data_IF_340326367122
#
_entry.id   IF_340326367122
#
_cell.length_a   1.000
_cell.length_b   1.000
_cell.length_c   1.000
_cell.angle_alpha   90.00
_cell.angle_beta   90.00
_cell.angle_gamma   90.00
#
_symmetry.space_group_name_H-M   'P 1'
#
loop_
_entity.id
_entity.type
_entity.pdbx_description
1 polymer ?
#
# COMPACT_ATOMS: atom_id res chain seq x y z
N UNK A 1 -23.76 24.07 57.23
CA UNK A 1 -23.01 23.80 56.50
C UNK A 1 -22.89 22.37 56.63
N UNK A 2 -22.90 21.67 55.19
CA UNK A 2 -23.32 19.96 55.13
C UNK A 2 -22.63 19.91 53.77
N UNK A 3 -21.39 19.46 53.41
CA UNK A 3 -21.37 18.70 52.38
C UNK A 3 -21.90 17.76 51.75
N UNK A 4 -22.14 17.33 50.55
CA UNK A 4 -22.58 16.48 49.92
C UNK A 4 -21.33 16.33 49.06
N UNK A 5 -21.02 15.13 48.92
CA UNK A 5 -19.43 14.80 47.92
C UNK A 5 -19.95 13.99 46.56
N UNK A 6 -20.14 14.40 45.24
CA UNK A 6 -20.45 13.48 43.98
C UNK A 6 -20.15 12.21 43.80
N UNK A 7 -20.64 11.17 44.16
CA UNK A 7 -20.20 9.53 43.92
C UNK A 7 -20.48 9.76 42.05
N UNK A 8 -18.82 9.86 41.91
CA UNK A 8 -18.72 9.02 39.95
C UNK A 8 -19.02 7.85 40.30
N UNK A 9 -19.81 7.18 39.86
CA UNK A 9 -20.19 5.71 39.31
C UNK A 9 -21.07 5.92 38.30
N UNK A 10 -20.72 5.61 36.67
CA UNK A 10 -21.19 5.30 35.99
C UNK A 10 -20.47 4.81 34.69
N UNK A 11 -18.91 4.94 34.57
CA UNK A 11 -18.56 4.78 33.51
C UNK A 11 -18.35 3.19 33.36
N UNK A 12 -18.49 2.20 34.56
CA UNK A 12 -18.11 0.66 33.92
C UNK A 12 -19.29 -0.15 33.99
N UNK A 13 -20.37 0.30 33.59
CA UNK A 13 -21.49 -0.29 33.04
C UNK A 13 -21.63 -0.25 31.38
N UNK A 14 -20.81 0.53 30.98
CA UNK A 14 -20.82 0.68 29.58
C UNK A 14 -19.71 -0.20 28.77
N UNK A 15 -19.27 -0.93 29.17
CA UNK A 15 -18.10 -1.96 28.80
C UNK A 15 -18.86 -3.29 28.40
N UNK A 16 -19.44 -3.98 29.04
CA UNK A 16 -20.30 -4.90 28.89
C UNK A 16 -21.25 -5.23 27.63
N UNK A 17 -21.68 -4.15 27.35
CA UNK A 17 -22.69 -4.60 26.14
C UNK A 17 -21.73 -3.89 24.67
N UNK A 18 -20.31 -4.42 24.68
CA UNK A 18 -20.22 -3.93 23.88
C UNK A 18 -19.15 -5.56 22.94
N UNK A 19 -19.89 -6.65 24.04
CA UNK A 19 -18.78 -7.72 23.10
C UNK A 19 -20.08 -9.20 23.58
N UNK A 20 -21.18 -8.56 23.61
CA UNK A 20 -22.46 -9.41 23.28
C UNK A 20 -22.59 -9.65 21.40
N UNK A 21 -22.28 -11.20 20.85
CA UNK A 21 -22.05 -11.33 19.51
C UNK A 21 -24.04 -11.51 19.50
N UNK A 22 -24.29 -11.05 18.90
CA UNK A 22 -25.56 -11.38 18.69
C UNK A 22 -25.88 -11.18 16.73
N UNK A 23 -26.68 -12.29 16.38
CA UNK A 23 -26.71 -12.88 15.32
C UNK A 23 -27.16 -11.54 14.58
N UNK A 24 -27.07 -11.07 13.18
CA UNK A 24 -26.99 -9.96 12.60
C UNK A 24 -28.63 -10.18 12.13
N UNK A 25 -29.45 -8.76 12.90
CA UNK A 25 -30.66 -8.11 12.26
C UNK A 25 -30.84 -7.55 11.13
N UNK A 26 -30.88 -7.59 10.23
CA UNK A 26 -31.04 -6.98 8.78
C UNK A 26 -31.65 -5.38 8.80
N UNK A 27 -31.63 -4.94 10.26
CA UNK A 27 -32.51 -3.96 10.15
C UNK A 27 -32.19 -2.79 9.03
N UNK A 28 -33.00 -2.16 8.42
CA UNK A 28 -32.91 -1.34 7.30
C UNK A 28 -32.59 0.09 8.11
N UNK A 29 -31.45 0.43 7.36
CA UNK A 29 -30.77 1.85 8.27
C UNK A 29 -30.69 2.41 6.27
N UNK A 30 -32.15 2.94 6.06
CA UNK A 30 -32.29 3.45 5.18
C UNK A 30 -31.77 4.87 4.82
N UNK A 31 -31.74 5.70 6.17
CA UNK A 31 -31.21 6.76 6.04
C UNK A 31 -29.73 6.77 6.05
N UNK A 32 -28.83 5.51 6.30
CA UNK A 32 -27.94 5.27 6.11
C UNK A 32 -27.53 5.02 4.46
N UNK A 33 -28.67 4.20 4.06
CA UNK A 33 -28.77 3.54 2.35
C UNK A 33 -28.27 5.03 1.32
N UNK A 34 -29.54 5.69 2.04
CA UNK A 34 -29.24 7.07 1.50
C UNK A 34 -27.97 7.98 1.34
N UNK A 35 -28.00 8.30 2.63
CA UNK A 35 -26.59 9.13 3.15
C UNK A 35 -25.35 8.13 2.36
N UNK A 36 -25.35 6.86 2.08
CA UNK A 36 -24.36 6.45 1.39
C UNK A 36 -24.73 6.62 0.23
N UNK A 37 -26.09 6.71 -0.80
CA UNK A 37 -26.51 7.01 -2.58
C UNK A 37 -25.69 8.42 -2.40
N UNK A 38 -25.92 8.88 -1.62
CA UNK A 38 -25.74 10.69 -1.37
C UNK A 38 -24.12 11.08 -2.06
N UNK A 39 -23.32 9.55 -1.06
CA UNK A 39 -21.79 9.83 -0.79
C UNK A 39 -21.73 9.27 -2.38
N UNK A 40 -22.18 8.75 -3.01
CA UNK A 40 -21.67 7.50 -4.15
C UNK A 40 -22.33 8.91 -5.17
N UNK A 41 -23.07 9.05 -5.40
CA UNK A 41 -23.68 10.44 -5.52
C UNK A 41 -22.89 11.30 -5.87
N UNK A 42 -21.70 12.22 -4.83
CA UNK A 42 -21.51 12.97 -4.91
C UNK A 42 -19.74 12.77 -5.11
N UNK A 43 -19.51 11.38 -5.49
CA UNK A 43 -18.38 10.74 -5.67
C UNK A 43 -17.45 11.25 -4.16
N UNK A 44 -17.21 11.78 -3.18
CA UNK A 44 -17.17 12.25 -1.92
C UNK A 44 -16.95 11.22 -0.83
N UNK A 45 -17.36 9.98 -1.70
CA UNK A 45 -16.51 8.69 -0.80
C UNK A 45 -15.01 8.35 -0.57
N UNK A 46 -14.52 7.84 0.36
CA UNK A 46 -13.60 7.28 0.49
C UNK A 46 -12.52 6.52 -0.99
N UNK A 47 -13.70 5.24 -1.06
CA UNK A 47 -13.74 4.71 -2.09
C UNK A 47 -13.34 5.05 -3.77
N UNK A 48 -13.81 6.73 -3.40
CA UNK A 48 -14.04 7.33 -5.13
C UNK A 48 -12.61 8.14 -4.35
N UNK A 49 -11.97 8.33 -4.08
CA UNK A 49 -10.84 9.22 -3.56
C UNK A 49 -9.55 7.95 -3.35
N UNK A 50 -9.48 7.01 -3.79
CA UNK A 50 -7.85 6.24 -3.44
C UNK A 50 -6.84 6.99 -3.50
N UNK A 51 -6.70 8.12 -4.30
CA UNK A 51 -5.14 9.01 -4.64
C UNK A 51 -4.69 10.00 -3.73
N UNK A 52 -6.02 10.71 -3.54
CA UNK A 52 -6.18 11.61 -1.67
C UNK A 52 -5.73 10.88 -0.75
N UNK A 53 -6.05 9.52 -0.21
CA UNK A 53 -5.59 9.39 0.82
C UNK A 53 -4.02 8.92 1.27
N UNK A 54 -3.74 8.36 0.07
CA UNK A 54 -2.33 8.09 0.08
C UNK A 54 -1.23 9.49 0.08
N UNK A 55 -2.00 10.34 -0.43
CA UNK A 55 -0.92 11.31 -0.48
C UNK A 55 -0.05 12.43 0.50
N UNK A 56 -0.75 12.00 1.97
CA UNK A 56 -0.41 12.17 3.38
C UNK A 56 0.79 11.27 3.28
N UNK A 57 0.94 10.20 3.16
CA UNK A 57 1.86 8.80 3.18
C UNK A 57 3.00 9.32 2.31
N UNK A 58 2.76 9.20 1.57
CA UNK A 58 3.51 9.65 0.39
C UNK A 58 4.47 10.93 0.74
N UNK A 59 4.13 11.79 1.08
CA UNK A 59 4.84 13.69 1.28
C UNK A 59 5.44 12.86 2.51
N UNK A 60 5.01 12.31 3.68
CA UNK A 60 6.02 12.08 4.48
C UNK A 60 7.07 10.72 4.45
N UNK A 61 6.99 9.96 3.60
CA UNK A 61 8.19 9.05 3.23
C UNK A 61 9.22 9.98 2.09
N UNK A 62 8.74 10.81 1.24
CA UNK A 62 9.49 11.94 -0.07
C UNK A 62 10.72 13.20 1.73
N UNK A 63 9.71 13.39 2.35
CA UNK A 63 10.54 14.41 3.17
C UNK A 63 11.47 13.61 3.92
N UNK A 64 11.25 11.75 5.18
CA UNK A 64 11.94 11.58 5.22
C UNK A 64 13.23 11.23 4.06
N UNK A 65 13.13 10.53 2.74
CA UNK A 65 14.23 10.41 1.96
C UNK A 65 15.01 11.78 1.76
N UNK A 66 14.39 13.20 1.68
CA UNK A 66 15.19 14.43 1.74
C UNK A 66 15.99 14.13 3.05
N UNK A 67 15.39 14.23 4.11
CA UNK A 67 16.30 13.99 5.34
C UNK A 67 17.62 13.15 5.64
N UNK A 68 17.08 12.20 4.96
CA UNK A 68 18.89 11.25 5.09
C UNK A 68 19.90 11.96 4.20
N UNK A 69 19.14 12.34 3.30
CA UNK A 69 19.99 13.32 1.62
C UNK A 69 20.20 14.48 2.15
N UNK A 70 20.25 14.87 3.30
CA UNK A 70 20.53 16.19 3.84
C UNK A 70 21.78 15.77 5.10
N UNK A 71 21.41 14.54 5.78
CA UNK A 71 22.04 13.94 6.90
C UNK A 71 23.23 13.51 6.24
N UNK A 72 23.35 12.66 5.04
CA UNK A 72 24.58 12.43 4.40
C UNK A 72 25.39 13.50 3.79
N UNK A 73 25.18 14.16 3.25
CA UNK A 73 25.73 15.42 2.72
C UNK A 73 26.48 16.29 4.01
N UNK A 74 25.91 16.67 5.08
CA UNK A 74 26.39 16.99 6.58
C UNK A 74 27.52 16.02 7.10
N UNK A 75 26.60 14.69 6.48
CA UNK A 75 28.19 13.77 7.96
C UNK A 75 29.33 13.84 6.81
N UNK A 76 29.21 13.82 4.87
CA UNK A 76 30.27 13.90 4.51
C UNK A 76 31.36 15.35 4.17
N UNK A 77 30.62 16.38 4.67
CA UNK A 77 31.28 17.76 4.90
C UNK A 77 31.90 17.66 6.16
N UNK A 78 31.36 17.21 7.23
CA UNK A 78 31.75 17.00 8.51
C UNK A 78 32.65 16.23 8.38
N UNK A 79 32.80 15.33 8.02
CA UNK A 79 34.42 14.34 7.85
C UNK A 79 35.44 14.89 7.11
N UNK A 80 34.60 15.86 6.14
CA UNK A 80 35.88 16.11 4.91
C UNK A 80 36.23 17.55 5.82
N UNK A 81 35.46 18.17 6.75
CA UNK A 81 36.00 19.55 7.51
C UNK A 81 37.21 19.03 9.11
N UNK A 82 36.52 17.75 9.13
CA UNK A 82 37.75 17.31 10.49
C UNK A 82 38.79 17.07 10.18
N UNK A 83 39.79 17.77 10.19
CA UNK A 83 41.25 17.84 10.58
C UNK A 83 41.32 16.56 11.42
N UNK A 84 42.25 15.54 10.86
CA UNK A 84 42.53 14.53 11.44
C UNK A 84 44.50 15.18 11.71
N UNK A 85 44.01 15.53 12.93
CA UNK A 85 45.48 15.67 14.04
C UNK A 85 46.17 14.60 14.74
N UNK A 86 45.50 13.39 14.34
CA UNK A 86 45.61 12.36 15.07
C UNK A 86 46.58 11.33 14.45
N UNK A 87 47.24 11.64 13.08
CA UNK A 87 47.78 10.63 12.12
C UNK A 87 49.10 11.14 11.56
N UNK A 88 50.06 11.28 12.59
CA UNK A 88 51.67 11.11 11.86
C UNK A 88 51.93 9.95 11.22
N UNK A 89 52.04 8.84 11.54
CA UNK A 89 52.33 7.57 11.59
C UNK A 89 51.95 7.26 10.24
N UNK A 90 50.39 7.49 9.05
CA UNK A 90 49.63 7.03 8.71
C UNK A 90 48.94 7.85 7.78
N UNK A 91 49.88 9.12 7.23
CA UNK A 91 49.07 9.99 6.76
C UNK A 91 48.46 9.91 5.09
N UNK A 92 48.82 8.55 4.50
CA UNK A 92 48.58 8.30 3.18
C UNK A 92 47.61 7.58 3.64
N UNK A 93 46.94 6.72 4.39
CA UNK A 93 46.05 6.15 4.05
C UNK A 93 44.83 6.73 4.87
N UNK A 94 44.91 7.34 6.20
CA UNK A 94 43.85 8.24 6.61
C UNK A 94 43.37 9.40 5.72
N UNK A 95 43.70 9.94 4.49
CA UNK A 95 43.27 10.71 3.67
C UNK A 95 42.27 10.21 2.69
N UNK A 96 43.28 8.41 2.33
CA UNK A 96 41.91 7.68 1.50
C UNK A 96 40.76 7.18 1.99
N UNK A 97 41.49 6.80 3.24
CA UNK A 97 40.02 6.55 3.80
C UNK A 97 38.93 7.49 3.78
N UNK A 98 39.54 8.84 4.55
CA UNK A 98 38.37 9.73 4.93
C UNK A 98 37.68 10.17 3.16
N UNK A 99 38.49 10.27 2.29
CA UNK A 99 38.02 10.63 0.54
C UNK A 99 36.94 9.60 0.52
N UNK A 100 36.83 8.00 0.62
CA UNK A 100 36.15 7.10 0.58
C UNK A 100 34.84 7.17 1.20
N UNK A 101 35.21 7.05 2.65
CA UNK A 101 33.67 7.81 3.61
C UNK A 101 33.22 8.67 2.88
N UNK A 102 33.74 9.85 2.29
CA UNK A 102 33.46 11.09 1.99
C UNK A 102 32.48 10.42 0.63
N UNK A 103 32.72 10.04 -0.10
CA UNK A 103 32.52 9.77 -1.29
C UNK A 103 30.99 8.36 -1.07
N UNK A 104 31.58 7.53 -0.30
CA UNK A 104 29.99 6.98 0.24
C UNK A 104 29.14 8.00 0.49
N UNK A 105 29.40 8.71 1.79
CA UNK A 105 28.14 9.70 2.03
C UNK A 105 27.53 10.52 0.95
N UNK A 106 28.28 11.11 -0.28
CA UNK A 106 27.72 11.31 -1.44
C UNK A 106 27.19 10.90 -2.77
N UNK A 107 27.43 9.23 -2.40
CA UNK A 107 26.76 8.50 -3.34
C UNK A 107 25.17 8.21 -2.43
N UNK A 108 25.41 7.71 -1.91
CA UNK A 108 24.00 7.52 -0.33
C UNK A 108 22.99 8.83 -0.33
N UNK A 109 23.51 10.10 -0.20
CA UNK A 109 22.60 11.49 -0.37
C UNK A 109 22.10 11.50 -1.58
N UNK A 110 23.00 10.89 -2.72
CA UNK A 110 22.56 11.40 -4.09
C UNK A 110 21.29 9.97 -4.51
N UNK A 111 21.27 8.61 -4.01
CA UNK A 111 20.38 7.86 -4.06
C UNK A 111 19.25 8.00 -3.19
N UNK A 112 19.37 9.01 -2.11
CA UNK A 112 18.45 9.37 -1.27
C UNK A 112 17.51 10.00 -1.97
N UNK A 113 17.99 11.25 -2.68
CA UNK A 113 17.35 12.17 -3.03
C UNK A 113 16.96 11.52 -4.43
N UNK A 114 17.57 10.87 -5.13
CA UNK A 114 16.65 10.24 -6.58
C UNK A 114 15.49 9.41 -5.98
N UNK A 115 15.63 8.67 -5.13
CA UNK A 115 14.75 7.84 -3.90
C UNK A 115 13.05 8.93 -3.77
N UNK A 116 13.66 9.95 -3.03
CA UNK A 116 12.72 11.12 -2.81
C UNK A 116 12.73 11.63 -4.44
N UNK A 117 12.78 11.78 -5.37
CA UNK A 117 12.16 12.42 -6.24
C UNK A 117 11.35 11.83 -7.12
N UNK A 118 11.60 10.09 -7.62
CA UNK A 118 10.97 9.40 -7.99
C UNK A 118 9.36 8.60 -7.08
N UNK A 119 9.83 8.74 -5.98
CA UNK A 119 8.00 8.46 -5.28
C UNK A 119 7.19 9.37 -6.07
N UNK A 120 6.04 8.43 -6.46
CA UNK A 120 4.94 9.03 -7.07
C UNK A 120 3.39 8.83 -6.50
N UNK A 121 2.66 9.60 -6.13
CA UNK A 121 1.61 8.94 -5.19
C UNK A 121 0.61 8.21 -6.15
N UNK A 122 0.57 8.10 -7.00
CA UNK A 122 -0.18 7.61 -8.43
C UNK A 122 0.13 6.09 -8.65
N UNK A 123 1.26 6.36 -9.11
CA UNK A 123 2.07 4.85 -8.87
C UNK A 123 2.22 3.81 -7.89
N UNK A 124 2.17 4.61 -6.57
CA UNK A 124 2.57 4.03 -5.55
C UNK A 124 0.82 3.11 -5.09
N UNK A 125 -0.01 4.08 -5.70
CA UNK A 125 -1.54 3.75 -5.30
C UNK A 125 -2.07 2.33 -6.15
N UNK A 126 -1.53 2.21 -7.39
CA UNK A 126 -1.64 1.47 -8.20
C UNK A 126 -1.35 0.10 -7.72
N UNK A 127 0.21 0.45 -7.74
CA UNK A 127 0.99 -0.68 -6.74
C UNK A 127 0.02 -1.35 -5.43
N UNK A 128 -0.69 -0.48 -4.14
CA UNK A 128 -0.53 -0.36 -3.45
C UNK A 128 -2.15 -2.01 -3.45
N UNK A 129 -2.79 -1.09 -4.59
CA UNK A 129 -3.65 -2.32 -4.77
C UNK A 129 -3.52 -3.16 -5.56
N UNK A 130 -2.90 -3.52 -5.99
CA UNK A 130 -2.41 -4.68 -6.67
C UNK A 130 -1.48 -5.57 -6.01
N UNK A 131 -0.92 -5.18 -5.28
CA UNK A 131 -0.27 -5.79 -3.94
C UNK A 131 -1.62 -6.58 -3.19
N UNK A 132 -2.50 -5.77 -2.52
CA UNK A 132 -3.88 -6.23 -1.95
C UNK A 132 -4.60 -7.35 -2.94
N UNK A 133 -4.88 -7.05 -4.16
CA UNK A 133 -5.55 -8.14 -5.24
C UNK A 133 -4.36 -9.57 -5.32
N UNK A 134 -3.67 -9.43 -5.40
CA UNK A 134 -2.45 -10.58 -4.97
C UNK A 134 -2.51 -11.47 -4.04
N UNK A 135 -2.10 -10.79 -3.18
CA UNK A 135 -2.17 -10.75 -1.54
C UNK A 135 -3.77 -11.80 -1.53
N UNK A 136 -4.88 -11.05 -1.81
CA UNK A 136 -6.16 -11.86 -1.74
C UNK A 136 -6.21 -13.09 -2.81
N UNK A 137 -5.69 -13.09 -4.00
CA UNK A 137 -5.52 -14.48 -5.21
C UNK A 137 -4.44 -15.20 -4.25
N UNK A 138 -3.37 -15.06 -4.12
CA UNK A 138 -2.79 -15.93 -3.13
C UNK A 138 -3.45 -16.87 -2.09
N UNK A 139 -4.00 -15.89 -1.00
CA UNK A 139 -4.63 -16.84 -0.23
C UNK A 139 -5.89 -17.22 -0.67
N UNK A 140 -6.87 -17.55 -1.28
CA UNK A 140 -7.89 -18.32 -2.01
C UNK A 140 -7.28 -19.63 -3.08
N UNK A 141 -5.92 -19.17 -3.65
CA UNK A 141 -5.44 -20.07 -3.68
C UNK A 141 -5.01 -21.23 -3.04
N UNK A 142 -4.14 -20.79 -1.85
CA UNK A 142 -3.70 -21.64 -0.93
C UNK A 142 -4.73 -22.47 -0.01
N UNK A 143 -6.35 -21.67 0.13
CA UNK A 143 -7.63 -22.23 0.77
C UNK A 143 -7.75 -23.26 -0.08
N UNK A 144 -7.93 -22.79 -1.89
CA UNK A 144 -8.74 -24.25 -2.87
C UNK A 144 -7.41 -25.49 -3.08
N UNK A 145 -6.28 -24.83 -2.65
CA UNK A 145 -4.97 -26.07 -2.89
C UNK A 145 -4.98 -27.15 -1.53
N UNK A 146 -5.81 -26.36 -0.66
CA UNK A 146 -6.07 -27.24 0.86
C UNK A 146 -7.11 -28.13 0.77
N UNK A 147 -7.72 -27.93 0.35
CA UNK A 147 -9.72 -28.52 0.10
C UNK A 147 -9.38 -29.44 -0.94
N UNK A 148 -8.60 -29.59 -1.77
CA UNK A 148 -7.91 -30.25 -2.78
C UNK A 148 -7.22 -31.50 -2.05
N UNK A 149 -6.13 -31.07 -1.49
CA UNK A 149 -5.31 -31.77 -0.70
C UNK A 149 -6.07 -32.84 0.17
N UNK A 150 -7.19 -31.93 1.11
CA UNK A 150 -8.21 -32.92 2.04
C UNK A 150 -8.88 -34.15 1.57
N UNK A 151 -9.54 -33.04 -0.02
CA UNK A 151 -10.25 -34.60 -0.41
C UNK A 151 -9.19 -35.79 -1.32
N UNK A 152 -8.02 -35.25 -1.65
CA UNK A 152 -7.59 -36.37 -1.89
C UNK A 152 -6.64 -37.05 -1.03
N UNK A 153 -6.40 -37.07 0.76
CA UNK A 153 -6.58 -37.74 1.43
C UNK A 153 -7.58 -38.74 1.62
N UNK A 154 -8.29 -38.20 1.86
CA UNK A 154 -10.01 -38.79 2.32
C UNK A 154 -10.14 -39.75 0.83
N UNK A 155 -10.51 -39.14 -0.19
CA UNK A 155 -10.02 -40.07 -1.60
C UNK A 155 -9.20 -40.95 -1.77
N UNK A 156 -9.22 -42.48 -1.48
CA UNK A 156 -7.79 -42.68 -1.49
C UNK A 156 -8.00 -43.32 -3.04
N UNK A 157 -9.11 -43.12 -3.95
CA UNK A 157 -9.12 -43.81 -4.90
C UNK A 157 -9.68 -42.74 -6.28
N UNK A 158 -9.60 -41.89 -6.45
CA UNK A 158 -9.35 -40.54 -6.98
C UNK A 158 -8.63 -39.76 -7.52
N UNK A 159 -8.32 -39.86 -9.32
CA UNK A 159 -7.49 -39.12 -9.98
C UNK A 159 -7.44 -37.09 -9.61
N UNK A 160 -6.99 -36.83 -9.19
CA UNK A 160 -6.98 -35.37 -8.51
C UNK A 160 -6.24 -34.77 -9.17
N UNK A 161 -4.99 -34.68 -10.12
CA UNK A 161 -4.30 -33.94 -10.56
C UNK A 161 -4.45 -33.04 -11.57
N UNK A 162 -5.16 -33.21 -12.11
CA UNK A 162 -6.18 -32.54 -13.53
C UNK A 162 -6.70 -31.32 -12.96
N UNK A 163 -7.37 -31.71 -11.58
CA UNK A 163 -7.95 -30.33 -10.66
C UNK A 163 -6.34 -29.05 -10.08
N UNK A 164 -6.07 -29.84 -9.67
CA UNK A 164 -4.65 -29.49 -9.62
C UNK A 164 -3.88 -28.39 -10.25
N UNK A 165 -3.74 -29.02 -11.55
CA UNK A 165 -2.90 -28.29 -12.63
C UNK A 165 -4.06 -27.24 -12.81
N UNK A 166 -5.62 -27.43 -13.33
CA UNK A 166 -6.04 -26.83 -13.59
C UNK A 166 -6.15 -25.28 -12.24
N UNK A 167 -6.56 -25.71 -11.36
CA UNK A 167 -6.55 -24.93 -10.37
C UNK A 167 -5.19 -23.60 -10.20
N UNK A 168 -3.71 -24.13 -10.46
CA UNK A 168 -2.32 -23.84 -10.33
C UNK A 168 -2.60 -22.56 -12.03
N UNK A 169 -3.25 -23.09 -13.13
CA UNK A 169 -3.17 -22.86 -14.21
C UNK A 169 -4.13 -21.52 -14.23
N UNK A 170 -5.32 -21.42 -13.54
CA UNK A 170 -6.42 -20.20 -13.51
C UNK A 170 -5.80 -19.61 -12.52
N UNK A 171 -4.42 -19.58 -11.52
CA UNK A 171 -3.96 -19.08 -10.29
C UNK A 171 -2.94 -18.16 -11.15
N UNK A 172 -2.29 -18.52 -12.25
CA UNK A 172 -1.18 -18.02 -13.19
C UNK A 172 -2.07 -17.10 -14.18
N UNK A 173 -2.63 -17.50 -15.08
CA UNK A 173 -3.89 -16.97 -15.57
C UNK A 173 -4.30 -15.16 -15.10
N UNK A 174 -4.91 -15.49 -13.67
CA UNK A 174 -5.08 -14.47 -12.81
C UNK A 174 -4.26 -13.69 -12.59
N UNK A 175 -3.02 -13.98 -11.85
CA UNK A 175 -2.10 -13.44 -11.73
C UNK A 175 -1.29 -12.25 -12.87
N UNK A 176 -1.26 -13.28 -14.28
CA UNK A 176 -1.09 -12.42 -15.24
C UNK A 176 -1.64 -11.45 -15.77
N UNK A 177 -3.08 -11.38 -15.70
CA UNK A 177 -3.90 -10.57 -16.15
C UNK A 177 -3.93 -9.44 -15.37
N UNK A 178 -3.57 -9.65 -13.67
CA UNK A 178 -3.06 -8.40 -12.53
C UNK A 178 -2.20 -7.63 -13.19
N UNK A 179 -1.39 -8.10 -13.13
CA UNK A 179 0.30 -8.00 -13.57
C UNK A 179 -0.34 -6.89 -15.47
N UNK A 180 -0.96 -7.36 -16.19
CA UNK A 180 -1.16 -6.96 -17.64
C UNK A 180 -2.15 -5.93 -17.28
N UNK A 181 -2.90 -5.75 -16.24
CA UNK A 181 -3.77 -4.45 -16.19
C UNK A 181 -3.08 -3.46 -14.98
N UNK A 182 -2.10 -3.97 -14.26
CA UNK A 182 -1.05 -2.99 -13.74
C UNK A 182 -0.32 -2.09 -14.51
N UNK A 183 0.13 -2.97 -15.46
CA UNK A 183 0.89 -1.91 -16.47
C UNK A 183 0.13 -1.07 -17.89
N UNK A 184 -0.85 -1.57 -17.91
CA UNK A 184 -2.27 -0.53 -18.59
C UNK A 184 -2.29 0.88 -18.13
N UNK A 185 -2.70 0.65 -16.57
CA UNK A 185 -2.99 1.74 -15.89
C UNK A 185 -2.07 2.69 -15.55
N UNK A 186 -0.70 2.08 -15.31
CA UNK A 186 0.97 3.07 -14.71
C UNK A 186 0.95 3.75 -16.19
N UNK A 187 0.54 3.09 -17.49
CA UNK A 187 0.51 3.94 -18.81
C UNK A 187 0.10 4.87 -18.99
N UNK A 188 -1.28 4.71 -18.45
CA UNK A 188 -2.60 5.83 -18.44
C UNK A 188 -2.34 6.98 -17.90
N UNK A 189 -1.78 6.39 -16.55
CA UNK A 189 -1.63 7.35 -15.35
C UNK A 189 -0.25 8.76 -16.01
N UNK A 190 1.00 7.71 -16.57
CA UNK A 190 2.14 8.66 -17.10
C UNK A 190 1.77 9.50 -18.58
N UNK A 191 0.53 8.69 -19.14
CA UNK A 191 -0.01 9.58 -20.21
C UNK A 191 -0.75 10.71 -19.38
N UNK A 192 -1.56 10.95 -18.83
CA UNK A 192 -2.28 11.92 -17.71
C UNK A 192 -0.94 12.65 -17.49
N UNK A 193 -0.19 12.49 -16.45
CA UNK A 193 1.22 13.42 -15.91
C UNK A 193 1.84 14.05 -16.79
N UNK A 194 2.05 13.30 -18.36
CA UNK A 194 2.75 13.96 -19.56
C UNK A 194 2.06 15.12 -19.93
N UNK A 195 0.50 14.87 -20.10
CA UNK A 195 -0.17 16.14 -20.61
C UNK A 195 -0.11 17.53 -19.84
N UNK A 196 0.62 18.86 -20.59
CA UNK A 196 0.69 19.86 -20.19
C UNK A 196 -0.11 20.85 -19.93
N UNK A 197 -1.26 20.68 -21.06
CA UNK A 197 -2.24 21.61 -20.60
C UNK A 197 -3.24 21.14 -19.74
N UNK A 198 -3.11 20.11 -18.69
CA UNK A 198 -4.53 20.09 -18.03
C UNK A 198 -4.36 20.60 -16.75
N UNK A 199 -5.36 21.00 -16.19
CA UNK A 199 -5.69 21.65 -14.85
C UNK A 199 -4.96 20.36 -14.10
N UNK A 200 -4.62 21.04 -12.48
CA UNK A 200 -4.13 19.83 -11.46
C UNK A 200 -5.40 19.68 -11.08
N UNK A 201 -6.36 19.74 -10.64
CA UNK A 201 -7.86 19.65 -10.31
C UNK A 201 -8.01 18.09 -11.15
N UNK A 202 -8.31 18.46 -12.37
CA UNK A 202 -8.85 17.89 -13.40
C UNK A 202 -8.08 16.28 -13.69
N UNK A 203 -6.44 16.62 -13.04
CA UNK A 203 -5.64 15.59 -13.62
C UNK A 203 -5.77 14.59 -12.11
N UNK A 204 -6.27 15.24 -11.08
CA UNK A 204 -6.28 14.76 -10.05
C UNK A 204 -7.75 13.49 -10.00
N UNK A 205 -8.82 14.11 -10.64
CA UNK A 205 -10.27 13.85 -11.07
C UNK A 205 -9.66 12.14 -11.84
N UNK A 206 -8.94 12.40 -13.16
CA UNK A 206 -9.15 11.56 -13.51
C UNK A 206 -7.45 10.20 -13.00
N UNK A 207 -6.84 10.72 -12.13
CA UNK A 207 -6.30 9.90 -11.63
C UNK A 207 -7.10 9.70 -10.65
N UNK A 208 -8.00 9.66 -9.74
CA UNK A 208 -9.13 8.69 -9.21
C UNK A 208 -9.86 7.65 -9.60
N UNK A 209 -10.35 8.62 -11.03
CA UNK A 209 -11.33 7.68 -12.20
C UNK A 209 -10.45 6.41 -12.38
N UNK A 210 -9.21 6.83 -12.59
CA UNK A 210 -7.93 5.05 -13.64
C UNK A 210 -8.05 4.63 -11.99
N UNK A 211 -7.76 4.78 -11.10
CA UNK A 211 -7.44 4.09 -9.74
C UNK A 211 -8.78 3.53 -9.56
N UNK A 212 -9.72 3.77 -9.24
CA UNK A 212 -11.03 3.59 -8.92
C UNK A 212 -11.48 2.40 -9.95
N UNK A 213 -11.55 2.50 -11.14
CA UNK A 213 -11.63 1.24 -12.06
C UNK A 213 -11.12 0.58 -12.18
N UNK A 214 -9.21 0.77 -12.08
CA UNK A 214 -8.46 -0.92 -11.42
C UNK A 214 -8.75 -1.78 -10.61
N UNK A 215 -9.30 -0.80 -9.47
CA UNK A 215 -9.71 -1.56 -8.27
C UNK A 215 -10.80 -2.36 -8.42
N UNK A 216 -11.60 -1.92 -9.40
CA UNK A 216 -12.96 -2.61 -9.55
C UNK A 216 -12.88 -3.60 -10.35
N UNK A 217 -11.54 -3.61 -11.26
CA UNK A 217 -11.49 -5.07 -12.05
C UNK A 217 -10.48 -5.83 -11.35
N UNK A 218 -9.78 -5.50 -10.83
CA UNK A 218 -8.50 -6.26 -10.06
C UNK A 218 -9.81 -7.15 -8.64
N UNK A 219 -10.76 -6.31 -7.92
CA UNK A 219 -11.48 -6.88 -7.45
C UNK A 219 -12.81 -8.27 -8.20
N UNK A 220 -12.92 -7.51 -9.49
CA UNK A 220 -13.84 -8.68 -10.20
C UNK A 220 -12.98 -9.95 -10.69
N UNK A 221 -11.65 -9.82 -10.95
CA UNK A 221 -10.41 -10.73 -11.33
C UNK A 221 -10.21 -11.42 -10.21
N UNK A 222 -10.17 -11.23 -8.98
CA UNK A 222 -10.57 -12.21 -7.42
C UNK A 222 -11.62 -12.47 -7.29
N UNK A 223 -12.76 -12.24 -7.89
CA UNK A 223 -14.02 -12.42 -7.49
C UNK A 223 -14.59 -13.73 -8.09
N UNK A 224 -13.52 -13.55 -9.23
CA UNK A 224 -14.11 -14.64 -10.56
C UNK A 224 -13.56 -15.72 -10.14
N UNK A 225 -11.67 -15.70 -10.17
CA UNK A 225 -11.25 -16.46 -9.51
C UNK A 225 -11.61 -17.38 -8.25
N UNK A 226 -12.04 -16.71 -6.99
CA UNK A 226 -12.97 -17.12 -6.13
C UNK A 226 -14.21 -18.43 -6.59
N UNK A 227 -15.04 -17.67 -7.42
CA UNK A 227 -15.80 -18.38 -7.94
C UNK A 227 -15.86 -19.63 -9.49
N UNK A 228 -14.71 -19.98 -9.81
CA UNK A 228 -14.23 -20.76 -10.52
C UNK A 228 -13.81 -21.44 -10.09
N UNK A 229 -14.95 -23.03 -9.55
CA UNK A 229 -14.65 -24.34 -9.15
C UNK A 229 -15.94 -24.76 -8.95
#
# INVERSE_FOLDING_TARGET
MTFSPMQGQNTAQISKYLFTKTPYSRRDYTELEIFRQQIELDQQGLHHQPYTLNKSGVKVYKTIFYGFAFVFVLLGLFVSATSSTFTYAFFNFSIVLKTFITLICFLLALASLIMGMTIRTEREAVMHYTRIAKTNLSKLYARKKLKLGLKRFLAFFGHPEQETIVLKQMYHDASDKINERKEEVLHLVDRINSTSTMDIQKKETLYNQAIAEFNDKLTLLVHTFKHSS
#
